data_IF_523772080566
#
_entry.id   IF_523772080566
#
_cell.length_a   1.000
_cell.length_b   1.000
_cell.length_c   1.000
_cell.angle_alpha   90.00
_cell.angle_beta   90.00
_cell.angle_gamma   90.00
#
_symmetry.space_group_name_H-M   'P 1'
#
loop_
_entity.id
_entity.type
_entity.pdbx_description
1 polymer ?
#
# COMPACT_ATOMS: atom_id res chain seq x y z
N UNK A 1 37.61 85.11 22.78
CA UNK A 1 36.37 84.42 21.99
C UNK A 1 36.61 83.30 20.86
N UNK A 2 37.34 82.03 21.06
CA UNK A 2 37.94 81.05 20.14
C UNK A 2 36.70 80.30 19.88
N UNK A 3 35.74 80.62 18.96
CA UNK A 3 34.67 79.48 18.73
C UNK A 3 35.31 77.84 18.45
N UNK A 4 35.48 77.24 18.79
CA UNK A 4 36.07 75.77 18.29
C UNK A 4 34.91 75.27 17.54
N UNK A 5 35.39 75.05 16.34
CA UNK A 5 34.07 74.56 15.16
C UNK A 5 34.60 72.80 15.27
N UNK A 6 33.84 71.99 16.10
CA UNK A 6 33.47 70.72 16.22
C UNK A 6 32.91 69.82 14.81
N UNK A 7 33.79 69.85 14.12
CA UNK A 7 33.51 68.62 12.76
C UNK A 7 32.91 67.82 13.25
N UNK A 8 31.54 67.38 12.38
CA UNK A 8 30.96 66.20 12.53
C UNK A 8 31.55 65.38 12.12
N UNK A 9 32.17 64.13 13.15
CA UNK A 9 32.48 62.91 12.93
C UNK A 9 31.60 61.88 12.02
N UNK A 10 31.85 61.91 11.01
CA UNK A 10 31.57 60.53 10.29
C UNK A 10 31.36 59.33 10.19
N UNK A 11 29.93 58.75 10.55
CA UNK A 11 30.34 57.03 10.91
C UNK A 11 30.45 56.51 9.62
N UNK A 12 30.88 55.62 9.05
CA UNK A 12 30.58 54.74 8.53
C UNK A 12 29.80 53.72 8.79
N UNK A 13 28.36 53.94 7.70
CA UNK A 13 27.36 52.81 8.50
C UNK A 13 27.58 51.54 7.00
N UNK A 14 27.76 50.32 7.70
CA UNK A 14 27.96 49.43 6.89
C UNK A 14 27.10 48.77 6.86
N UNK A 15 25.89 48.38 5.41
CA UNK A 15 25.22 47.35 5.23
C UNK A 15 25.52 46.25 4.40
N UNK A 16 24.95 45.16 5.28
CA UNK A 16 24.74 43.87 4.79
C UNK A 16 23.65 43.27 4.80
N UNK A 17 23.65 41.60 4.16
CA UNK A 17 22.56 41.05 4.45
C UNK A 17 22.00 40.52 5.79
N UNK A 18 21.29 40.40 6.30
CA UNK A 18 20.51 39.96 7.23
C UNK A 18 21.26 38.40 7.56
N UNK A 19 21.98 38.11 8.91
CA UNK A 19 21.95 37.13 9.60
C UNK A 19 21.13 36.18 10.17
N UNK A 20 20.63 35.34 10.19
CA UNK A 20 19.69 34.63 10.53
C UNK A 20 19.74 33.28 11.44
N UNK A 21 19.11 32.96 12.32
CA UNK A 21 19.17 31.93 13.32
C UNK A 21 18.21 31.36 13.70
N UNK A 22 17.46 30.15 13.09
CA UNK A 22 16.24 29.18 13.89
C UNK A 22 16.81 28.61 15.09
N UNK A 23 15.86 28.72 15.86
CA UNK A 23 15.59 27.78 17.24
C UNK A 23 13.97 27.57 17.52
N UNK A 24 14.26 26.38 18.15
CA UNK A 24 12.99 26.09 19.05
C UNK A 24 12.99 27.86 20.12
N UNK A 25 11.87 28.00 20.04
CA UNK A 25 11.51 28.57 21.30
C UNK A 25 11.78 28.22 23.03
N UNK A 26 11.60 29.38 23.63
CA UNK A 26 11.84 29.25 25.07
C UNK A 26 11.23 28.29 25.69
N UNK A 27 10.11 27.39 25.23
CA UNK A 27 9.34 26.66 25.70
C UNK A 27 9.74 25.20 26.43
N UNK A 28 9.35 25.02 27.54
CA UNK A 28 9.77 23.48 28.27
C UNK A 28 9.47 22.07 27.53
N UNK A 29 8.54 22.06 26.51
CA UNK A 29 7.88 20.91 25.84
C UNK A 29 8.21 20.63 24.48
N UNK A 30 9.14 22.06 23.67
CA UNK A 30 9.82 21.74 22.44
C UNK A 30 10.79 20.77 22.07
N UNK A 31 11.23 19.98 22.66
CA UNK A 31 12.12 18.84 22.23
C UNK A 31 11.11 17.73 22.35
N UNK A 32 10.29 17.25 22.68
CA UNK A 32 9.34 16.21 22.37
C UNK A 32 7.35 16.62 22.20
N UNK A 33 7.71 16.81 20.73
CA UNK A 33 6.56 17.83 19.86
C UNK A 33 5.85 16.40 19.78
N UNK A 34 4.81 16.31 19.98
CA UNK A 34 3.78 15.11 20.02
C UNK A 34 2.23 15.88 19.39
N UNK A 35 2.43 14.98 18.56
CA UNK A 35 0.49 15.40 17.58
C UNK A 35 -0.64 15.88 18.51
N UNK A 36 -1.08 17.09 18.03
CA UNK A 36 -2.19 18.47 18.92
C UNK A 36 -1.51 18.76 20.17
N UNK A 37 0.17 18.71 20.17
CA UNK A 37 0.74 20.43 20.72
C UNK A 37 1.02 21.34 19.55
N UNK A 38 1.27 22.53 20.72
CA UNK A 38 1.75 24.00 19.81
C UNK A 38 3.54 23.47 20.09
N UNK A 39 3.86 24.54 18.54
CA UNK A 39 4.91 24.28 18.07
C UNK A 39 5.74 26.04 18.15
N UNK A 40 6.76 25.83 18.67
CA UNK A 40 6.82 27.54 18.57
C UNK A 40 8.51 27.59 17.95
N UNK A 41 8.30 28.39 16.89
CA UNK A 41 9.93 28.33 16.52
C UNK A 41 9.98 30.18 16.24
N UNK A 42 11.28 30.47 16.54
CA UNK A 42 12.07 31.60 16.51
C UNK A 42 12.86 31.85 15.63
N UNK A 43 12.90 32.72 15.00
CA UNK A 43 13.83 33.42 14.11
C UNK A 43 14.51 34.59 14.25
N UNK A 44 15.95 34.31 15.10
CA UNK A 44 16.81 35.77 15.35
C UNK A 44 17.25 36.22 14.01
N UNK A 45 17.30 37.59 14.05
CA UNK A 45 17.74 38.02 12.99
C UNK A 45 18.51 39.38 13.37
N UNK A 46 19.66 39.69 12.81
CA UNK A 46 20.55 40.54 13.02
C UNK A 46 20.98 41.26 11.43
N UNK A 47 20.00 42.57 11.47
CA UNK A 47 20.01 42.81 10.24
C UNK A 47 20.10 44.80 9.95
N UNK A 48 21.34 45.08 9.07
CA UNK A 48 21.37 46.55 9.45
C UNK A 48 21.45 46.41 7.46
N UNK A 49 20.26 47.47 6.73
CA UNK A 49 19.06 48.04 7.37
C UNK A 49 17.93 46.86 8.15
N UNK A 50 17.14 47.37 8.82
CA UNK A 50 16.42 46.55 9.07
C UNK A 50 15.22 45.82 7.86
N UNK A 51 14.94 44.70 8.44
CA UNK A 51 13.97 44.09 7.80
C UNK A 51 12.87 44.18 8.04
N UNK A 52 11.56 43.94 7.35
CA UNK A 52 9.99 44.01 7.44
C UNK A 52 9.35 43.02 8.07
N UNK A 53 9.47 41.94 7.31
CA UNK A 53 8.84 40.52 7.81
C UNK A 53 9.94 39.50 7.52
N UNK A 54 9.42 38.03 8.41
CA UNK A 54 10.20 36.81 8.06
C UNK A 54 8.94 36.12 7.67
N UNK A 55 9.68 35.84 6.30
CA UNK A 55 9.19 34.43 5.91
C UNK A 55 9.21 32.97 6.15
N UNK A 56 8.21 32.26 6.36
CA UNK A 56 8.62 31.24 7.02
C UNK A 56 8.22 30.12 5.83
N UNK A 57 9.36 29.19 5.82
CA UNK A 57 9.19 27.99 4.86
C UNK A 57 8.91 26.40 5.89
N UNK A 58 8.40 25.51 5.10
CA UNK A 58 8.08 24.19 5.50
C UNK A 58 8.42 23.21 4.08
N UNK A 59 9.73 22.86 4.44
CA UNK A 59 10.08 21.80 3.27
C UNK A 59 10.70 22.68 1.77
N UNK A 60 10.69 23.69 1.86
CA UNK A 60 11.02 24.76 0.54
C UNK A 60 9.87 25.55 0.40
N UNK A 61 8.74 24.97 1.07
CA UNK A 61 7.67 26.18 0.41
C UNK A 61 6.98 27.03 1.85
N UNK A 62 6.60 28.43 1.06
CA UNK A 62 6.31 29.26 2.54
C UNK A 62 4.87 29.32 2.84
N UNK A 63 4.86 29.31 3.94
CA UNK A 63 3.94 28.75 4.92
C UNK A 63 3.07 30.31 5.01
N UNK A 64 1.59 30.09 4.94
CA UNK A 64 1.22 31.61 4.82
C UNK A 64 0.35 31.35 6.55
N UNK A 65 0.01 32.69 6.80
CA UNK A 65 -1.39 32.71 8.43
C UNK A 65 -2.13 32.49 7.80
N UNK A 66 -2.65 31.36 8.82
CA UNK A 66 -4.49 31.27 9.46
C UNK A 66 -4.59 30.35 10.12
N UNK A 67 -5.69 29.68 10.63
CA UNK A 67 -6.31 29.33 11.87
C UNK A 67 -5.82 28.80 12.87
N UNK A 68 -4.65 28.22 12.43
CA UNK A 68 -3.51 27.38 13.23
C UNK A 68 -2.29 27.98 13.31
N UNK A 69 -1.98 28.84 12.50
CA UNK A 69 -0.70 29.34 11.85
C UNK A 69 -0.39 30.97 12.35
N UNK A 70 0.14 31.39 13.16
CA UNK A 70 0.17 32.36 13.98
C UNK A 70 1.86 33.03 13.67
N UNK A 71 1.99 34.34 12.86
CA UNK A 71 2.91 34.78 12.30
C UNK A 71 3.20 36.05 13.02
N UNK A 72 4.50 36.76 13.82
CA UNK A 72 4.66 37.59 14.64
C UNK A 72 5.91 38.27 14.41
N UNK A 73 6.64 39.27 13.30
CA UNK A 73 7.64 39.09 12.82
C UNK A 73 8.52 37.76 13.22
N UNK A 74 9.36 37.79 14.24
CA UNK A 74 10.28 36.98 14.12
C UNK A 74 10.21 35.20 14.63
N UNK A 75 8.63 35.25 15.14
CA UNK A 75 8.04 34.32 15.54
C UNK A 75 7.26 33.44 14.78
N UNK A 76 7.30 32.37 14.84
CA UNK A 76 5.92 31.53 14.29
C UNK A 76 5.47 29.83 15.27
N UNK A 77 4.32 30.32 15.49
CA UNK A 77 3.34 29.24 16.24
C UNK A 77 2.26 28.36 15.46
N UNK A 78 2.49 26.97 15.45
CA UNK A 78 2.01 26.49 14.75
C UNK A 78 1.15 25.69 16.05
N UNK A 79 0.00 26.40 16.19
CA UNK A 79 -1.13 24.92 17.46
C UNK A 79 -1.91 23.84 16.54
N UNK A 80 -2.01 23.19 17.90
CA UNK A 80 -2.20 21.56 17.55
C UNK A 80 -1.75 20.89 15.92
N UNK A 81 -0.13 20.85 16.27
CA UNK A 81 0.52 20.44 15.20
C UNK A 81 0.06 19.10 15.13
N UNK A 82 -0.14 18.38 13.36
CA UNK A 82 -0.20 17.42 13.07
C UNK A 82 1.30 16.66 12.71
N UNK A 83 1.06 15.16 12.46
CA UNK A 83 1.90 14.53 12.04
C UNK A 83 2.45 15.11 10.73
N UNK A 84 1.93 15.99 9.78
CA UNK A 84 2.05 16.75 8.50
C UNK A 84 2.95 17.78 8.80
N UNK A 85 3.00 18.09 9.56
CA UNK A 85 3.89 19.09 10.40
C UNK A 85 5.26 19.15 10.82
N UNK A 86 5.56 17.99 10.41
CA UNK A 86 6.65 17.75 10.52
C UNK A 86 7.31 18.05 9.23
N UNK A 87 8.86 18.08 9.45
CA UNK A 87 9.73 18.73 8.30
C UNK A 87 10.78 19.42 8.54
N UNK A 88 11.37 19.97 7.69
CA UNK A 88 12.19 20.57 7.13
C UNK A 88 11.96 22.09 7.17
N UNK A 89 12.36 22.83 8.68
CA UNK A 89 11.70 24.25 8.61
C UNK A 89 13.00 25.07 8.34
N UNK A 90 12.39 26.26 7.47
CA UNK A 90 13.71 27.61 7.86
C UNK A 90 12.68 29.19 7.73
N UNK A 91 13.68 29.85 7.99
CA UNK A 91 12.75 31.52 8.17
C UNK A 91 14.04 32.11 7.16
N UNK A 92 13.18 33.15 6.45
CA UNK A 92 13.80 34.00 5.21
C UNK A 92 14.09 35.42 5.64
N UNK A 93 15.24 36.12 5.85
CA UNK A 93 15.10 37.36 6.26
C UNK A 93 15.97 38.13 4.72
N UNK A 94 14.87 39.32 4.95
CA UNK A 94 15.17 40.03 3.49
C UNK A 94 15.39 41.60 4.02
N UNK A 95 16.00 42.17 3.43
CA UNK A 95 16.52 43.99 3.05
C UNK A 95 17.25 44.41 1.94
N UNK A 96 17.29 45.59 2.43
CA UNK A 96 17.71 46.50 0.37
C UNK A 96 18.85 45.38 0.19
N UNK A 97 19.79 44.80 0.93
CA UNK A 97 21.08 44.70 0.49
C UNK A 97 20.92 43.15 0.40
N UNK A 98 19.84 42.43 0.30
CA UNK A 98 19.48 41.15 0.06
C UNK A 98 18.63 40.22 1.07
N UNK A 99 18.82 38.76 0.63
CA UNK A 99 17.94 37.83 1.43
C UNK A 99 18.69 36.93 2.02
N UNK A 100 18.52 36.78 3.21
CA UNK A 100 19.45 35.56 3.77
C UNK A 100 18.23 34.24 5.10
N UNK A 101 18.55 33.01 3.78
CA UNK A 101 17.80 31.66 4.65
C UNK A 101 18.63 30.93 5.36
N UNK A 102 17.88 30.64 6.85
CA UNK A 102 18.39 29.80 8.04
C UNK A 102 18.60 28.68 7.49
N UNK A 103 19.48 28.30 8.28
CA UNK A 103 20.07 26.61 8.40
C UNK A 103 18.63 25.83 8.62
N UNK A 104 18.51 24.77 7.97
CA UNK A 104 17.12 24.06 8.09
C UNK A 104 16.96 23.73 9.32
N UNK A 105 15.74 23.52 9.88
CA UNK A 105 15.55 22.91 11.54
C UNK A 105 14.80 21.54 11.05
N UNK A 106 14.88 20.44 11.22
CA UNK A 106 14.40 19.36 11.66
C UNK A 106 13.05 19.26 12.96
N UNK A 107 12.44 19.56 12.22
CA UNK A 107 11.01 18.89 13.45
C UNK A 107 10.25 17.77 12.81
N UNK A 108 10.38 16.48 13.89
CA UNK A 108 9.50 15.57 13.78
C UNK A 108 8.70 15.29 14.92
N UNK A 109 7.15 15.67 14.65
CA UNK A 109 5.84 15.07 15.39
C UNK A 109 5.65 13.87 15.80
N UNK A 110 6.12 13.23 17.05
CA UNK A 110 5.60 12.31 17.66
C UNK A 110 4.27 11.63 17.48
N UNK A 111 3.50 10.68 17.44
CA UNK A 111 1.87 9.98 16.91
C UNK A 111 2.48 8.55 17.32
N UNK A 112 1.06 8.19 18.28
CA UNK A 112 0.55 7.05 18.28
C UNK A 112 0.00 6.29 16.76
N UNK A 113 0.50 5.29 17.01
CA UNK A 113 0.31 4.09 15.82
C UNK A 113 -0.82 4.81 14.79
N UNK A 114 -1.32 4.87 13.26
CA UNK A 114 -2.39 4.81 12.99
C UNK A 114 -2.44 4.00 11.60
N UNK A 115 -3.71 3.46 11.17
CA UNK A 115 -3.58 2.46 10.16
C UNK A 115 -2.78 3.28 8.52
N UNK A 116 -2.45 3.01 7.78
CA UNK A 116 -1.84 3.54 6.49
C UNK A 116 -3.25 3.29 5.78
N UNK A 117 -3.73 1.92 5.80
CA UNK A 117 -4.69 1.75 4.96
C UNK A 117 -6.47 2.69 5.25
N UNK A 118 -6.95 2.96 4.25
CA UNK A 118 -8.07 3.67 4.63
C UNK A 118 -9.51 2.58 4.12
N UNK A 119 -9.36 2.06 3.82
CA UNK A 119 -9.97 0.67 3.72
C UNK A 119 -9.77 -0.78 4.08
N UNK A 120 -10.59 -1.48 4.27
CA UNK A 120 -10.85 -2.72 4.74
C UNK A 120 -9.96 -3.27 3.79
N UNK A 121 -9.00 -4.29 3.41
CA UNK A 121 -8.21 -5.56 2.08
C UNK A 121 -8.97 -6.70 2.67
N UNK A 122 -9.24 -7.27 1.40
CA UNK A 122 -9.88 -8.51 1.52
C UNK A 122 -9.10 -9.35 0.80
N UNK A 123 -9.06 -10.82 1.48
CA UNK A 123 -8.24 -11.99 0.89
C UNK A 123 -9.37 -13.24 0.99
N UNK A 124 -8.59 -13.87 -0.23
CA UNK A 124 -9.94 -14.93 -0.54
C UNK A 124 -8.47 -16.45 -0.44
N UNK A 125 -8.66 -17.28 0.65
CA UNK A 125 -8.40 -18.60 1.19
C UNK A 125 -9.07 -19.21 0.73
N UNK A 126 -8.41 -20.57 0.32
CA UNK A 126 -8.97 -21.92 0.25
C UNK A 126 -9.17 -22.50 1.58
N UNK A 127 -9.49 -23.69 2.03
CA UNK A 127 -9.20 -24.43 3.04
C UNK A 127 -8.04 -24.81 3.70
N UNK A 128 -7.38 -24.92 4.10
CA UNK A 128 -5.85 -25.20 4.56
C UNK A 128 -5.25 -24.72 3.75
N UNK A 129 -5.58 -23.14 3.45
CA UNK A 129 -4.35 -22.39 2.42
C UNK A 129 -4.00 -21.31 3.66
N UNK A 130 -2.42 -21.27 3.45
CA UNK A 130 -2.28 -20.60 4.77
C UNK A 130 -2.01 -18.99 3.94
N UNK A 131 -2.50 -17.56 4.45
CA UNK A 131 -1.87 -16.41 3.82
C UNK A 131 -1.43 -15.43 4.90
N UNK A 132 -0.67 -14.55 4.19
CA UNK A 132 0.03 -13.48 4.74
C UNK A 132 -0.58 -12.44 4.68
N UNK A 133 -0.87 -11.84 6.04
CA UNK A 133 -1.75 -10.44 6.12
C UNK A 133 -0.55 -9.42 6.40
N UNK A 134 -0.38 -8.54 5.66
CA UNK A 134 0.63 -7.28 6.23
C UNK A 134 -0.18 -6.05 6.52
N UNK A 135 0.48 -5.63 7.40
CA UNK A 135 -0.93 -4.51 8.75
C UNK A 135 0.69 -3.93 8.46
N UNK A 136 0.54 -2.52 8.32
CA UNK A 136 1.21 -1.49 8.06
C UNK A 136 1.12 0.10 8.62
N UNK A 137 1.79 -0.03 9.29
CA UNK A 137 1.28 1.49 10.20
C UNK A 137 2.22 2.75 10.16
N UNK A 138 1.55 3.74 10.26
CA UNK A 138 2.11 5.01 10.44
C UNK A 138 2.51 5.12 12.20
N UNK A 139 3.95 5.84 12.51
CA UNK A 139 3.72 5.92 14.40
C UNK A 139 4.84 6.43 13.97
N UNK A 140 5.33 7.35 15.41
CA UNK A 140 6.72 7.98 15.49
C UNK A 140 6.29 7.98 17.01
N UNK A 141 7.14 7.12 17.68
CA UNK A 141 8.75 6.15 16.83
C UNK A 141 8.41 5.22 16.40
N UNK A 142 8.85 4.63 15.69
CA UNK A 142 8.70 3.11 14.56
C UNK A 142 9.03 2.41 15.31
N UNK A 143 9.22 2.38 17.07
CA UNK A 143 9.19 1.08 17.98
C UNK A 143 7.79 0.93 18.11
N UNK A 144 7.38 -0.04 17.97
CA UNK A 144 5.39 -0.22 17.38
C UNK A 144 5.63 -2.25 18.27
N UNK A 145 4.88 -2.44 18.77
CA UNK A 145 3.99 -3.25 19.21
C UNK A 145 2.99 -3.55 18.86
N UNK A 146 2.83 -5.14 18.44
CA UNK A 146 1.31 -5.21 17.55
C UNK A 146 0.76 -6.33 17.96
N UNK A 147 -1.27 -5.67 17.96
CA UNK A 147 -2.06 -7.23 18.62
C UNK A 147 -2.72 -7.51 17.45
N UNK A 148 -2.96 -8.67 16.94
CA UNK A 148 -3.75 -9.39 15.74
C UNK A 148 -4.94 -9.97 16.93
N UNK A 149 -6.40 -9.45 15.78
CA UNK A 149 -7.46 -10.11 16.95
C UNK A 149 -8.16 -10.84 15.46
N UNK A 150 -9.02 -11.87 15.37
CA UNK A 150 -9.81 -12.70 15.30
C UNK A 150 -11.62 -12.09 15.60
N UNK A 151 -12.48 -11.71 14.46
CA UNK A 151 -13.74 -10.91 14.68
C UNK A 151 -14.55 -11.68 14.33
N UNK A 152 -15.41 -12.48 14.21
CA UNK A 152 -16.46 -12.54 13.65
C UNK A 152 -18.17 -12.79 14.53
N UNK A 153 -19.03 -12.99 13.72
CA UNK A 153 -20.41 -12.96 14.78
C UNK A 153 -20.61 -14.08 15.79
N UNK A 154 -19.44 -14.76 16.31
CA UNK A 154 -19.76 -16.27 17.13
C UNK A 154 -18.22 -16.02 17.65
N UNK A 155 -16.96 -15.65 17.70
CA UNK A 155 -16.15 -15.68 18.17
C UNK A 155 -14.88 -14.37 18.26
N UNK A 156 -14.33 -13.70 19.32
CA UNK A 156 -13.54 -13.04 19.46
C UNK A 156 -12.01 -13.40 20.34
N UNK A 157 -11.13 -13.27 19.56
CA UNK A 157 -10.03 -13.99 20.31
C UNK A 157 -8.64 -13.43 19.74
N UNK A 158 -7.75 -13.13 20.63
CA UNK A 158 -6.47 -12.55 19.93
C UNK A 158 -5.98 -13.47 18.90
N UNK A 159 -5.16 -13.45 18.38
CA UNK A 159 -3.74 -14.25 17.11
C UNK A 159 -2.51 -13.87 17.64
N UNK A 160 -1.83 -15.34 17.50
CA UNK A 160 -0.55 -15.02 18.03
C UNK A 160 0.62 -14.90 17.13
N UNK A 161 -0.14 -16.11 15.71
CA UNK A 161 0.70 -16.54 14.77
C UNK A 161 1.27 -15.58 13.81
N UNK A 162 2.31 -14.04 14.33
CA UNK A 162 2.37 -13.02 13.58
C UNK A 162 3.84 -12.87 13.83
N UNK A 163 4.92 -11.87 12.88
CA UNK A 163 5.79 -11.51 12.96
C UNK A 163 5.59 -10.49 12.57
N UNK A 164 7.04 -9.07 13.49
CA UNK A 164 6.72 -8.10 13.83
C UNK A 164 8.20 -7.50 13.28
N UNK A 165 7.91 -5.98 12.60
CA UNK A 165 9.28 -5.60 12.51
C UNK A 165 8.94 -4.33 11.78
N UNK A 166 9.77 -3.03 13.30
CA UNK A 166 9.63 -1.66 12.94
C UNK A 166 8.05 -1.55 13.10
N UNK A 167 7.37 -0.72 11.89
CA UNK A 167 6.04 -0.14 11.39
C UNK A 167 5.30 -1.15 10.67
N UNK A 168 5.66 -2.78 10.72
CA UNK A 168 5.05 -3.43 9.96
C UNK A 168 5.16 -4.91 10.62
N UNK A 169 3.95 -5.63 10.64
CA UNK A 169 3.42 -6.88 10.90
C UNK A 169 3.03 -8.00 9.73
N UNK A 170 3.43 -9.07 9.97
CA UNK A 170 2.45 -10.24 8.98
C UNK A 170 2.11 -11.10 9.94
N UNK A 171 0.92 -11.53 9.73
CA UNK A 171 0.17 -12.47 9.87
C UNK A 171 -0.27 -13.41 8.86
N UNK A 172 0.42 -14.81 9.88
CA UNK A 172 0.31 -15.95 9.25
C UNK A 172 -1.01 -16.43 9.26
N UNK A 173 -1.94 -16.74 8.58
CA UNK A 173 -3.08 -17.41 8.98
C UNK A 173 -3.65 -18.32 7.93
N UNK A 174 -4.37 -19.79 8.62
CA UNK A 174 -4.80 -20.73 7.48
C UNK A 174 -6.09 -21.21 8.40
N UNK A 175 -7.36 -21.23 7.57
CA UNK A 175 -8.59 -21.15 7.65
C UNK A 175 -8.59 -22.59 7.78
N UNK A 176 -9.17 -23.09 8.45
CA UNK A 176 -9.91 -24.79 8.78
C UNK A 176 -11.05 -25.14 8.97
N UNK A 177 -11.59 -24.24 9.54
CA UNK A 177 -12.96 -24.40 9.26
C UNK A 177 -13.66 -23.22 8.74
N UNK A 178 -15.16 -23.75 8.22
CA UNK A 178 -16.18 -22.44 8.06
C UNK A 178 -16.04 -21.10 9.19
N UNK A 179 -16.08 -21.22 9.92
CA UNK A 179 -15.88 -20.14 11.17
C UNK A 179 -14.84 -19.42 11.46
N UNK A 180 -14.26 -19.78 10.42
CA UNK A 180 -12.58 -19.30 11.06
C UNK A 180 -12.33 -18.30 9.43
N UNK A 181 -13.30 -18.01 8.25
CA UNK A 181 -13.44 -17.01 7.81
C UNK A 181 -14.11 -15.42 8.47
N UNK A 182 -13.92 -14.45 8.28
CA UNK A 182 -14.18 -13.64 9.36
C UNK A 182 -13.02 -12.41 8.79
N UNK A 183 -13.79 -11.08 10.18
CA UNK A 183 -12.54 -10.09 10.40
C UNK A 183 -11.99 -10.04 11.04
N UNK A 184 -10.57 -9.34 10.41
CA UNK A 184 -9.33 -9.69 11.10
C UNK A 184 -8.85 -8.23 11.46
N UNK A 185 -8.48 -7.84 12.95
CA UNK A 185 -8.12 -6.64 13.35
C UNK A 185 -6.92 -6.45 13.49
N UNK A 186 -5.67 -5.50 13.23
CA UNK A 186 -4.51 -5.36 13.79
C UNK A 186 -4.42 -4.10 14.48
N UNK A 187 -4.17 -4.15 15.58
CA UNK A 187 -3.56 -3.06 16.77
C UNK A 187 -2.23 -2.60 16.65
N UNK A 188 -1.95 -1.24 16.75
CA UNK A 188 -0.63 -0.83 17.27
C UNK A 188 -0.29 -0.34 18.01
N UNK A 189 0.76 -0.20 19.07
CA UNK A 189 1.02 0.93 20.43
C UNK A 189 2.54 1.15 20.06
N UNK A 190 2.71 2.50 20.48
CA UNK A 190 3.82 2.73 20.54
C UNK A 190 3.83 3.80 21.93
N UNK A 191 5.08 4.33 22.61
CA UNK A 191 5.52 4.89 23.75
C UNK A 191 4.50 6.21 23.74
N UNK A 192 4.25 6.91 22.36
CA UNK A 192 2.86 7.90 22.32
C UNK A 192 1.46 7.37 22.73
N UNK A 193 0.94 6.37 22.50
CA UNK A 193 -0.18 5.48 23.09
C UNK A 193 -0.46 4.35 22.08
N UNK A 194 -1.68 4.02 22.19
CA UNK A 194 -2.42 3.15 21.35
C UNK A 194 -3.14 3.51 20.56
N UNK A 195 -3.17 2.89 19.18
CA UNK A 195 -3.61 3.11 17.93
C UNK A 195 -5.29 3.41 18.21
N UNK A 196 -5.57 4.63 17.16
CA UNK A 196 -7.49 4.70 17.99
C UNK A 196 -8.11 3.55 17.02
N UNK A 197 -7.78 3.37 16.00
CA UNK A 197 -8.56 3.02 14.96
C UNK A 197 -7.83 1.86 14.30
N UNK A 198 -8.27 0.36 14.43
CA UNK A 198 -7.46 -0.86 14.01
C UNK A 198 -7.68 -0.71 12.57
N UNK A 199 -6.43 -1.72 11.75
CA UNK A 199 -6.68 -1.63 10.87
C UNK A 199 -7.43 -3.12 10.51
N UNK A 200 -8.17 -3.54 9.62
CA UNK A 200 -9.60 -3.68 9.18
C UNK A 200 -9.01 -4.86 7.50
N UNK A 201 -9.29 -5.60 8.19
CA UNK A 201 -8.89 -7.03 7.04
C UNK A 201 -9.61 -8.33 6.82
N UNK A 202 -10.70 -8.68 6.15
CA UNK A 202 -11.21 -9.52 5.72
C UNK A 202 -10.73 -10.94 5.17
N UNK A 203 -10.81 -12.23 6.02
CA UNK A 203 -10.89 -13.15 5.36
C UNK A 203 -12.20 -13.61 4.58
N UNK A 204 -11.88 -13.82 2.88
CA UNK A 204 -13.30 -14.66 3.19
C UNK A 204 -13.14 -16.34 2.40
N UNK A 205 -13.86 -16.79 1.95
CA UNK A 205 -13.40 -18.06 1.66
C UNK A 205 -13.24 -17.96 0.19
N UNK A 206 -12.27 -18.42 -0.53
CA UNK A 206 -12.08 -18.25 -1.70
C UNK A 206 -13.27 -19.09 -2.27
N UNK A 207 -14.07 -18.31 -2.90
CA UNK A 207 -15.04 -19.32 -4.31
C UNK A 207 -14.08 -19.72 -5.16
N UNK A 208 -14.46 -20.28 -5.61
CA UNK A 208 -13.75 -21.58 -6.57
C UNK A 208 -13.40 -20.35 -7.85
N UNK A 209 -11.81 -20.39 -7.87
CA UNK A 209 -11.32 -19.44 -8.78
C UNK A 209 -12.10 -19.98 -10.45
N UNK A 210 -12.36 -21.18 -10.25
CA UNK A 210 -12.83 -22.06 -11.40
C UNK A 210 -14.43 -21.04 -11.91
N UNK A 211 -15.02 -20.29 -10.70
CA UNK A 211 -16.04 -19.40 -11.51
C UNK A 211 -15.68 -18.29 -11.94
N UNK A 212 -14.47 -17.64 -12.29
CA UNK A 212 -14.04 -16.63 -12.67
C UNK A 212 -13.60 -17.38 -14.13
N UNK A 213 -13.48 -18.25 -14.41
CA UNK A 213 -13.09 -19.11 -15.63
C UNK A 213 -14.24 -19.72 -16.10
N UNK A 214 -14.60 -19.68 -17.45
CA UNK A 214 -15.50 -20.82 -18.38
C UNK A 214 -14.66 -21.68 -18.98
N UNK A 215 -14.26 -23.38 -18.71
CA UNK A 215 -13.36 -23.78 -19.32
C UNK A 215 -14.25 -24.76 -19.98
N UNK A 216 -14.57 -24.59 -21.45
CA UNK A 216 -14.84 -26.01 -22.57
C UNK A 216 -14.30 -27.34 -23.31
N UNK A 217 -14.72 -28.20 -23.03
CA UNK A 217 -13.86 -29.11 -23.02
C UNK A 217 -14.90 -29.65 -24.65
N UNK A 218 -13.96 -29.35 -25.93
CA UNK A 218 -14.78 -29.63 -27.26
C UNK A 218 -14.02 -30.49 -27.97
N UNK A 219 -14.16 -30.77 -29.50
CA UNK A 219 -13.50 -31.68 -30.19
C UNK A 219 -12.82 -32.82 -30.17
N UNK A 220 -13.85 -33.86 -28.72
CA UNK A 220 -13.27 -34.62 -28.27
C UNK A 220 -13.32 -36.54 -29.25
N UNK A 221 -12.20 -36.41 -29.67
CA UNK A 221 -11.92 -38.09 -30.22
C UNK A 221 -11.66 -39.33 -29.77
N UNK A 222 -11.48 -40.69 -30.24
CA UNK A 222 -11.17 -41.97 -29.30
C UNK A 222 -9.50 -41.34 -28.87
N UNK A 223 -8.60 -40.54 -29.26
CA UNK A 223 -7.61 -39.80 -28.98
C UNK A 223 -7.31 -39.02 -28.32
N UNK A 224 -8.29 -37.81 -27.86
CA UNK A 224 -7.88 -36.17 -27.87
C UNK A 224 -8.91 -35.79 -27.37
N UNK A 225 -8.31 -34.77 -27.20
CA UNK A 225 -9.82 -33.38 -27.07
C UNK A 225 -9.00 -31.89 -27.23
N UNK A 226 -9.81 -30.93 -27.03
CA UNK A 226 -9.33 -29.66 -27.34
C UNK A 226 -10.37 -29.27 -25.54
N UNK A 227 -9.52 -28.37 -25.02
CA UNK A 227 -9.71 -28.05 -23.98
C UNK A 227 -9.55 -25.88 -23.82
N UNK A 228 -10.92 -25.28 -24.14
CA UNK A 228 -10.38 -23.93 -24.26
C UNK A 228 -11.11 -23.45 -22.81
N UNK A 229 -10.18 -22.66 -22.05
CA UNK A 229 -10.50 -21.56 -21.12
C UNK A 229 -10.52 -20.35 -21.44
N UNK A 230 -11.92 -19.47 -21.30
CA UNK A 230 -12.05 -18.19 -20.89
C UNK A 230 -12.48 -17.38 -19.83
N UNK A 231 -12.05 -16.30 -19.42
CA UNK A 231 -12.59 -15.46 -18.38
C UNK A 231 -13.75 -14.84 -18.68
N UNK A 232 -14.80 -15.51 -17.44
CA UNK A 232 -15.59 -14.97 -17.41
C UNK A 232 -15.64 -13.01 -16.85
N UNK A 233 -16.18 -12.34 -18.21
CA UNK A 233 -16.76 -10.77 -17.51
C UNK A 233 -17.30 -10.53 -16.57
N UNK A 234 -16.58 -10.09 -15.79
CA UNK A 234 -17.91 -9.62 -14.52
C UNK A 234 -18.47 -8.75 -14.77
N UNK A 235 -19.92 -9.37 -14.53
CA UNK A 235 -20.73 -8.06 -14.19
C UNK A 235 -20.53 -6.62 -13.28
N UNK A 236 -19.17 -5.96 -13.30
CA UNK A 236 -19.39 -5.46 -12.77
C UNK A 236 -20.13 -4.33 -12.93
N UNK A 237 -21.14 -3.42 -12.12
CA UNK A 237 -22.16 -2.13 -12.74
C UNK A 237 -21.02 -1.25 -12.29
N UNK A 238 -21.44 -0.60 -13.81
CA UNK A 238 -21.15 1.27 -13.99
C UNK A 238 -19.48 1.26 -14.41
N UNK A 239 -19.06 0.72 -15.34
CA UNK A 239 -17.97 1.46 -15.90
C UNK A 239 -18.20 1.89 -16.92
N UNK A 240 -18.93 3.27 -16.60
CA UNK A 240 -18.93 4.30 -17.77
C UNK A 240 -17.49 5.74 -17.51
N UNK A 241 -16.31 5.10 -18.07
CA UNK A 241 -15.22 5.87 -18.44
C UNK A 241 -13.90 5.07 -17.56
N UNK A 242 -13.21 4.16 -18.64
CA UNK A 242 -12.03 3.72 -18.74
C UNK A 242 -11.62 3.86 -20.45
N UNK A 243 -10.64 4.61 -20.95
CA UNK A 243 -9.88 4.89 -22.28
C UNK A 243 -9.94 3.14 -22.36
N UNK A 244 -10.38 3.19 -24.10
CA UNK A 244 -10.05 1.38 -24.59
C UNK A 244 -8.91 1.38 -24.39
N UNK A 245 -7.40 1.86 -24.01
CA UNK A 245 -6.27 1.72 -24.15
C UNK A 245 -5.71 1.41 -22.86
N UNK A 246 -6.48 1.54 -21.77
CA UNK A 246 -5.88 1.41 -20.88
C UNK A 246 -6.40 -0.05 -20.23
N UNK A 247 -7.66 -0.48 -20.59
CA UNK A 247 -8.07 -1.76 -20.56
C UNK A 247 -6.79 -2.47 -21.10
N UNK A 248 -6.59 -2.22 -22.30
CA UNK A 248 -5.50 -3.21 -22.90
C UNK A 248 -4.11 -3.33 -22.66
N UNK A 249 -4.07 -2.50 -21.79
CA UNK A 249 -2.44 -2.21 -20.85
C UNK A 249 -2.85 -3.03 -19.79
N UNK A 250 -3.71 -3.05 -19.49
CA UNK A 250 -3.66 -4.53 -18.06
C UNK A 250 -3.92 -5.56 -18.35
N UNK A 251 -4.83 -5.47 -19.65
CA UNK A 251 -4.82 -6.86 -20.14
C UNK A 251 -3.28 -7.55 -20.57
N UNK A 252 -2.49 -6.84 -21.35
CA UNK A 252 -1.53 -7.29 -21.83
C UNK A 252 -0.36 -7.40 -20.61
N UNK A 253 -0.42 -6.20 -19.33
CA UNK A 253 0.90 -7.18 -18.37
C UNK A 253 0.03 -7.79 -17.42
N UNK A 254 -1.20 -8.58 -17.32
CA UNK A 254 -1.48 -10.07 -17.17
C UNK A 254 -1.21 -10.69 -17.63
N UNK A 255 -0.86 -10.58 -19.00
CA UNK A 255 -0.11 -12.15 -19.97
C UNK A 255 0.89 -12.40 -19.89
N UNK A 256 1.39 -11.04 -19.12
CA UNK A 256 3.16 -10.85 -19.20
C UNK A 256 3.91 -11.32 -18.25
N UNK A 257 3.07 -11.91 -16.93
CA UNK A 257 3.10 -12.49 -15.77
C UNK A 257 2.75 -13.53 -15.30
N UNK A 258 1.88 -14.27 -16.41
CA UNK A 258 1.06 -14.96 -15.78
C UNK A 258 1.05 -15.97 -17.21
N UNK A 259 1.60 -17.71 -16.57
CA UNK A 259 1.09 -18.75 -17.96
C UNK A 259 0.03 -19.60 -17.34
N UNK A 260 -0.75 -20.47 -18.17
CA UNK A 260 -1.92 -21.43 -17.94
C UNK A 260 -0.81 -23.01 -17.95
N UNK A 261 -1.68 -23.71 -17.48
CA UNK A 261 -1.09 -25.15 -17.26
C UNK A 261 -2.34 -26.05 -17.09
N UNK A 262 -2.27 -27.18 -17.54
CA UNK A 262 -3.39 -28.58 -18.11
C UNK A 262 -2.71 -29.53 -17.65
N UNK A 263 -3.18 -30.22 -16.63
CA UNK A 263 -3.16 -31.32 -15.87
C UNK A 263 -3.94 -32.28 -16.50
N UNK A 264 -3.89 -33.49 -16.59
CA UNK A 264 -5.11 -34.82 -17.14
C UNK A 264 -4.53 -35.92 -16.47
N UNK A 265 -5.72 -36.28 -15.62
CA UNK A 265 -5.32 -37.58 -15.04
C UNK A 265 -6.27 -38.65 -15.24
N UNK A 266 -5.96 -39.93 -15.26
CA UNK A 266 -7.23 -41.04 -15.29
C UNK A 266 -7.66 -41.00 -14.13
N UNK A 267 -9.43 -40.95 -14.41
CA UNK A 267 -10.15 -40.95 -13.19
C UNK A 267 -10.26 -42.07 -12.51
N UNK A 268 -9.53 -43.47 -12.96
CA UNK A 268 -9.99 -44.45 -11.98
C UNK A 268 -8.76 -44.40 -11.31
N UNK A 269 -7.38 -44.28 -12.30
CA UNK A 269 -5.92 -45.26 -12.18
C UNK A 269 -5.55 -43.71 -11.25
N UNK A 270 -5.98 -42.44 -10.90
CA UNK A 270 -5.02 -41.02 -10.53
C UNK A 270 -3.86 -40.85 -11.65
N UNK A 271 -3.59 -41.46 -12.13
CA UNK A 271 -2.17 -41.61 -12.98
C UNK A 271 -2.54 -40.28 -14.05
N UNK A 272 -1.34 -38.98 -13.56
CA UNK A 272 -1.31 -38.37 -14.86
C UNK A 272 -0.75 -38.81 -16.43
N UNK A 273 -2.02 -38.24 -17.19
CA UNK A 273 -1.52 -38.94 -18.54
C UNK A 273 -1.06 -37.55 -19.51
N UNK A 274 -1.03 -36.76 -19.00
CA UNK A 274 -1.35 -35.43 -19.91
C UNK A 274 -0.88 -33.76 -18.84
N UNK A 275 0.10 -33.18 -19.43
CA UNK A 275 0.62 -31.95 -18.41
C UNK A 275 1.16 -31.55 -19.52
N UNK A 276 0.74 -29.79 -19.29
CA UNK A 276 1.15 -28.54 -20.44
C UNK A 276 0.94 -27.30 -20.26
N UNK A 277 2.36 -26.45 -20.48
CA UNK A 277 2.00 -25.14 -19.61
C UNK A 277 1.71 -24.27 -21.33
N UNK A 278 0.88 -23.16 -21.26
CA UNK A 278 0.78 -22.21 -22.22
C UNK A 278 0.68 -20.63 -21.64
N UNK A 279 0.53 -19.84 -22.89
CA UNK A 279 0.25 -18.54 -22.26
C UNK A 279 -0.75 -18.54 -22.79
N UNK A 280 -1.34 -19.19 -23.81
CA UNK A 280 -2.53 -18.94 -24.14
C UNK A 280 -3.72 -19.79 -23.17
N UNK A 281 -4.74 -19.56 -22.88
CA UNK A 281 -5.76 -20.51 -22.16
C UNK A 281 -6.81 -21.68 -23.07
N UNK A 282 -5.76 -22.14 -23.69
CA UNK A 282 -5.94 -23.18 -24.84
C UNK A 282 -4.77 -24.33 -25.25
N UNK A 283 -5.83 -25.43 -25.03
CA UNK A 283 -4.79 -26.59 -25.32
C UNK A 283 -5.20 -27.64 -26.33
N UNK A 284 -4.01 -28.08 -27.22
CA UNK A 284 -4.89 -29.38 -27.93
C UNK A 284 -4.20 -30.90 -27.26
N UNK A 285 -5.22 -31.65 -26.98
CA UNK A 285 -4.54 -32.80 -26.15
C UNK A 285 -4.81 -34.04 -27.02
N UNK A 286 -3.51 -34.51 -27.07
CA UNK A 286 -3.62 -36.14 -28.29
C UNK A 286 -2.78 -37.04 -27.37
N UNK A 287 -2.85 -38.39 -27.52
CA UNK A 287 -2.36 -39.86 -27.16
C UNK A 287 -3.46 -40.42 -26.04
N UNK A 288 -4.53 -39.84 -25.90
CA UNK A 288 -5.66 -40.11 -24.68
C UNK A 288 -5.73 -41.70 -25.31
N UNK A 289 -6.15 -42.82 -23.76
CA UNK A 289 -7.06 -44.16 -24.48
C UNK A 289 -8.61 -43.82 -24.70
N UNK A 290 -8.79 -44.26 -25.57
CA UNK A 290 -10.19 -44.16 -25.93
C UNK A 290 -11.38 -44.91 -25.02
N UNK A 291 -12.43 -44.23 -24.82
CA UNK A 291 -13.56 -45.19 -23.94
C UNK A 291 -13.11 -44.38 -22.74
N UNK A 292 -12.61 -43.95 -22.06
CA UNK A 292 -11.69 -43.41 -20.68
C UNK A 292 -11.94 -42.37 -20.67
N UNK A 293 -12.58 -42.61 -18.91
CA UNK A 293 -13.19 -40.98 -18.10
C UNK A 293 -11.50 -40.19 -17.60
N UNK A 294 -11.18 -39.10 -17.92
CA UNK A 294 -10.54 -38.20 -17.14
C UNK A 294 -10.95 -37.08 -16.39
N UNK A 295 -10.02 -36.81 -15.65
CA UNK A 295 -9.69 -35.66 -14.45
C UNK A 295 -9.17 -34.68 -15.16
N UNK A 296 -9.82 -33.67 -15.41
CA UNK A 296 -9.40 -32.50 -16.32
C UNK A 296 -9.16 -31.11 -15.60
N UNK A 297 -7.94 -30.79 -15.24
CA UNK A 297 -7.59 -30.02 -14.59
C UNK A 297 -6.75 -28.60 -14.90
N UNK A 298 -7.08 -27.31 -14.77
CA UNK A 298 -6.79 -26.14 -15.19
C UNK A 298 -6.30 -25.12 -14.15
N UNK A 299 -4.74 -24.62 -14.23
CA UNK A 299 -4.42 -24.12 -13.44
C UNK A 299 -3.72 -22.82 -13.68
N UNK A 300 -3.73 -21.60 -13.41
CA UNK A 300 -2.57 -19.98 -13.19
C UNK A 300 -1.45 -20.45 -12.86
N UNK A 301 -0.49 -20.23 -13.21
CA UNK A 301 0.79 -20.44 -12.74
C UNK A 301 2.01 -19.03 -13.01
N UNK A 302 2.00 -18.37 -11.97
CA UNK A 302 2.54 -16.81 -11.62
C UNK A 302 3.93 -17.14 -10.80
N UNK A 303 4.43 -15.98 -10.57
CA UNK A 303 5.61 -16.21 -9.60
C UNK A 303 5.28 -16.88 -8.23
N UNK A 304 4.11 -16.20 -7.73
CA UNK A 304 4.11 -16.41 -6.07
C UNK A 304 3.25 -17.78 -6.29
N UNK A 305 3.25 -18.44 -7.49
CA UNK A 305 3.14 -20.33 -7.60
C UNK A 305 2.05 -20.68 -8.60
N UNK A 306 1.61 -22.07 -8.11
CA UNK A 306 0.58 -22.58 -8.90
C UNK A 306 -1.22 -22.23 -8.40
N UNK A 307 -1.69 -22.31 -8.95
CA UNK A 307 -3.36 -21.95 -8.25
C UNK A 307 -3.78 -22.91 -9.49
N UNK A 308 -4.87 -23.78 -8.73
CA UNK A 308 -6.00 -24.32 -9.50
C UNK A 308 -7.36 -23.58 -9.96
N UNK A 309 -7.61 -23.26 -11.14
CA UNK A 309 -8.70 -22.32 -11.88
C UNK A 309 -10.13 -23.45 -12.03
N UNK A 310 -9.58 -24.16 -12.76
CA UNK A 310 -10.88 -25.27 -12.83
C UNK A 310 -10.62 -26.93 -13.15
N UNK A 311 -11.93 -27.40 -12.19
CA UNK A 311 -11.02 -29.05 -12.57
C UNK A 311 -12.89 -29.72 -13.01
N UNK A 312 -12.69 -30.32 -14.41
CA UNK A 312 -13.99 -30.76 -15.14
C UNK A 312 -13.46 -32.27 -15.42
N UNK A 313 -14.73 -32.89 -15.64
CA UNK A 313 -14.52 -34.59 -15.67
C UNK A 313 -14.85 -34.59 -17.55
N UNK A 314 -14.21 -35.54 -18.39
CA UNK A 314 -14.48 -35.57 -19.71
C UNK A 314 -14.26 -37.00 -20.07
N UNK A 315 -14.62 -37.22 -21.30
CA UNK A 315 -14.66 -38.68 -21.42
C UNK A 315 -13.74 -38.77 -23.12
N UNK A 316 -12.60 -39.61 -23.31
CA UNK A 316 -12.82 -40.03 -24.96
C UNK A 316 -13.99 -40.89 -25.45
N UNK A 317 -13.79 -40.62 -26.48
CA UNK A 317 -15.23 -41.34 -27.58
C UNK A 317 -14.54 -43.34 -27.51
N UNK A 318 -15.58 -44.07 -27.84
CA UNK A 318 -15.58 -45.55 -27.96
C UNK A 318 -14.74 -45.26 -29.90
N UNK A 319 -13.66 -46.13 -29.85
CA UNK A 319 -12.73 -46.10 -30.76
C UNK A 319 -13.76 -46.56 -32.01
N UNK A 320 -14.97 -47.38 -31.41
CA UNK A 320 -15.92 -47.97 -32.71
C UNK A 320 -17.31 -46.66 -32.87
N UNK A 321 -17.22 -45.90 -31.93
CA UNK A 321 -18.14 -44.78 -32.16
C UNK A 321 -17.03 -43.40 -33.23
N UNK A 322 -16.50 -43.33 -32.63
CA UNK A 322 -14.90 -42.29 -33.45
C UNK A 322 -15.59 -42.30 -35.50
N UNK A 323 -15.16 -44.15 -35.81
CA UNK A 323 -14.98 -44.62 -36.83
C UNK A 323 -16.62 -44.08 -37.52
N UNK A 324 -17.66 -43.98 -36.95
CA UNK A 324 -18.90 -44.11 -37.42
C UNK A 324 -19.38 -42.42 -37.58
N UNK A 325 -18.45 -41.44 -36.96
CA UNK A 325 -18.39 -39.71 -37.11
C UNK A 325 -17.43 -39.94 -38.49
N UNK A 326 -16.36 -40.44 -38.45
CA UNK A 326 -15.95 -40.33 -39.88
C UNK A 326 -16.12 -40.21 -41.39
N UNK A 327 -17.18 -41.64 -41.47
CA UNK A 327 -17.38 -42.24 -42.48
C UNK A 327 -19.04 -41.29 -42.56
#
# INVERSE_FOLDING_TARGET
MSASSLRPSSFIVLHDKPKVQLTLGSHPRQWNIVEGHDLYLECRVDANPRIGDVVWRLGGKDLSPGRHVIMSNQSLVLQRVHRHSSGSYTCVASNRIGETESEPLEITVKHAPACNQSQTTVYAASRHEEVHIVCDVSAQPNDVTFKWMFNNSVNKHDLSSFTSSGRRSVLYYTARKDTDYGMFQCLANNSIGAMKTPCYFQIVRAGPLSSMYNCIVSNVTDAGMQVDCQRRASLAAGANSAPPDLVAAEASTFRQRNSFQLEIRDALLDRLVFNATSEAPSFAVSSLSAGTEYVVAFFLVNQSGKFKLVQLKASTLLASEERLRSG
#
